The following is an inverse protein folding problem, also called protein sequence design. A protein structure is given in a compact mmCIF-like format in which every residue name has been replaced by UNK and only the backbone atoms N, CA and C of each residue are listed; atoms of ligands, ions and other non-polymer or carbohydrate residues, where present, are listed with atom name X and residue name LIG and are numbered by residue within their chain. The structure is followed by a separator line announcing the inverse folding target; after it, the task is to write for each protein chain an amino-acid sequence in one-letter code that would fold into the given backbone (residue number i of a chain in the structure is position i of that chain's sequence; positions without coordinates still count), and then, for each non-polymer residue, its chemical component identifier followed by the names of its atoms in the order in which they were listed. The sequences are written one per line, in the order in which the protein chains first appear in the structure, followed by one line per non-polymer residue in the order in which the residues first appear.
data_IF_767333298942
#
_entry.id   IF_767333298942
#
_cell.length_a   1.000
_cell.length_b   1.000
_cell.length_c   1.000
_cell.angle_alpha   90.00
_cell.angle_beta   90.00
_cell.angle_gamma   90.00
#
_symmetry.space_group_name_H-M   'P 1'
#
loop_
_entity.id
_entity.type
_entity.pdbx_description
1 polymer ?
#
# COMPACT_ATOMS: atom_id res chain seq x y z
N UNK A 1 -50.73 6.81 -0.93
CA UNK A 1 -49.69 7.00 -2.32
C UNK A 1 -48.08 7.17 -1.26
N UNK A 2 -47.46 6.50 -1.03
CA UNK A 2 -46.45 6.48 -0.50
C UNK A 2 -45.19 6.71 -1.36
N UNK A 3 -44.53 7.91 -0.88
CA UNK A 3 -43.39 8.25 -1.92
C UNK A 3 -41.95 8.04 -1.50
N UNK A 4 -41.82 7.08 -1.92
CA UNK A 4 -39.56 6.31 -1.79
C UNK A 4 -39.07 7.27 -2.16
N UNK A 5 -38.41 8.36 -1.60
CA UNK A 5 -37.18 9.00 -1.68
C UNK A 5 -36.12 8.18 -1.86
N UNK A 6 -35.57 7.76 -3.12
CA UNK A 6 -34.24 7.42 -3.42
C UNK A 6 -33.18 8.46 -3.28
N UNK A 7 -32.20 8.17 -2.05
CA UNK A 7 -31.12 8.99 -2.07
C UNK A 7 -30.01 8.73 -3.18
N UNK A 8 -30.14 9.25 -3.53
CA UNK A 8 -28.60 9.30 -4.97
C UNK A 8 -27.66 9.69 -4.19
N UNK A 9 -27.23 8.13 -4.09
CA UNK A 9 -25.42 8.13 -3.81
C UNK A 9 -24.40 8.57 -4.93
N UNK A 10 -23.97 9.92 -4.69
CA UNK A 10 -23.25 10.36 -5.73
C UNK A 10 -22.00 9.44 -5.45
N UNK A 11 -21.43 8.85 -6.26
CA UNK A 11 -19.92 8.20 -6.65
C UNK A 11 -19.26 9.52 -6.96
N UNK A 12 -18.29 9.99 -6.09
CA UNK A 12 -18.03 11.27 -5.91
C UNK A 12 -16.38 10.31 -7.21
N UNK A 13 -16.75 10.47 -8.54
CA UNK A 13 -15.62 10.77 -9.26
C UNK A 13 -14.31 11.28 -8.93
N UNK A 14 -13.77 11.02 -7.36
CA UNK A 14 -12.47 12.04 -7.48
C UNK A 14 -11.24 10.99 -8.29
N UNK A 15 -10.44 12.48 -9.10
CA UNK A 15 -9.33 12.05 -10.37
C UNK A 15 -8.45 11.26 -9.48
N UNK A 16 -8.31 10.95 -10.68
CA UNK A 16 -7.02 10.09 -10.60
C UNK A 16 -5.57 10.48 -10.56
N UNK A 17 -5.16 11.36 -10.04
CA UNK A 17 -4.06 12.40 -10.19
C UNK A 17 -3.06 12.14 -8.50
N UNK A 18 -3.82 11.30 -7.60
CA UNK A 18 -2.93 10.61 -6.23
C UNK A 18 -2.49 9.69 -6.09
N UNK A 19 -2.35 8.51 -7.89
CA UNK A 19 -1.43 7.66 -7.77
C UNK A 19 -0.40 7.38 -7.28
N UNK A 20 1.01 8.15 -7.33
CA UNK A 20 2.48 7.96 -7.54
C UNK A 20 2.58 9.38 -5.88
N UNK A 21 2.97 8.75 -4.69
CA UNK A 21 3.47 9.79 -3.70
C UNK A 21 4.58 8.76 -3.19
N UNK A 22 5.60 9.54 -2.52
CA UNK A 22 6.28 8.76 -1.48
C UNK A 22 6.11 9.32 0.45
N UNK A 23 6.18 8.01 0.48
CA UNK A 23 6.37 7.79 2.59
C UNK A 23 8.00 7.79 2.22
N UNK A 24 8.80 9.22 2.93
CA UNK A 24 10.24 8.74 3.04
C UNK A 24 10.68 8.57 4.40
N UNK A 25 11.66 8.03 4.69
CA UNK A 25 12.01 8.00 6.15
C UNK A 25 13.22 8.93 6.59
N UNK A 26 12.84 9.91 7.61
CA UNK A 26 13.84 10.81 8.05
C UNK A 26 14.46 10.22 9.55
N UNK A 27 15.08 10.64 9.96
CA UNK A 27 15.55 10.86 11.92
C UNK A 27 15.40 12.64 12.19
N UNK A 28 15.10 12.93 13.16
CA UNK A 28 15.20 14.28 14.12
C UNK A 28 16.75 14.25 14.92
N UNK A 29 17.38 12.85 14.37
CA UNK A 29 18.72 12.67 15.30
C UNK A 29 18.72 11.29 16.33
N UNK A 30 17.28 11.03 16.88
CA UNK A 30 17.25 10.25 18.24
C UNK A 30 16.23 9.35 17.37
N UNK A 31 15.40 9.43 16.52
CA UNK A 31 13.76 8.74 16.17
C UNK A 31 14.18 8.42 14.86
N UNK A 32 13.55 7.70 14.54
CA UNK A 32 12.72 7.61 13.22
C UNK A 32 11.45 8.59 12.99
N UNK A 33 11.48 8.83 11.41
CA UNK A 33 10.21 10.32 11.37
C UNK A 33 9.79 8.97 9.66
N UNK A 34 8.35 8.97 9.73
CA UNK A 34 7.46 9.34 8.54
C UNK A 34 7.19 10.14 8.09
N UNK A 35 7.83 10.80 7.09
CA UNK A 35 6.90 11.42 6.28
C UNK A 35 6.57 11.72 4.84
N UNK A 36 5.42 12.53 4.74
CA UNK A 36 4.75 12.24 3.51
C UNK A 36 5.31 13.16 2.72
N UNK A 37 5.60 12.94 1.27
CA UNK A 37 6.33 13.85 0.34
C UNK A 37 8.01 13.27 0.03
N UNK A 38 8.00 13.19 -0.95
CA UNK A 38 9.62 13.37 -1.22
C UNK A 38 9.77 14.47 -2.47
N UNK A 39 8.97 14.87 -3.60
CA UNK A 39 9.03 15.74 -4.27
C UNK A 39 8.49 17.16 -3.68
N UNK A 40 9.44 18.48 -4.01
CA UNK A 40 8.61 19.50 -4.01
C UNK A 40 7.26 19.93 -4.84
N UNK A 41 6.57 18.49 -5.63
CA UNK A 41 5.63 19.24 -6.24
C UNK A 41 4.47 17.78 -5.19
N UNK A 42 5.00 17.82 -4.57
CA UNK A 42 4.09 16.40 -3.32
C UNK A 42 3.57 17.18 -2.19
N UNK A 43 3.40 18.61 -2.19
CA UNK A 43 3.30 19.66 -1.24
C UNK A 43 1.46 19.22 -0.65
N UNK A 44 0.67 18.67 -1.19
CA UNK A 44 -0.59 18.11 -0.90
C UNK A 44 -0.92 17.02 -0.35
N UNK A 45 0.73 16.33 -0.05
CA UNK A 45 0.69 15.39 0.76
C UNK A 45 0.75 15.54 2.24
N UNK A 46 0.64 14.57 3.11
CA UNK A 46 0.66 15.60 4.55
C UNK A 46 0.07 14.34 5.65
N UNK A 47 0.75 14.02 6.54
CA UNK A 47 0.36 13.27 7.72
C UNK A 47 -0.27 13.72 9.06
N UNK A 48 -1.23 14.00 9.29
CA UNK A 48 -2.32 14.36 10.21
C UNK A 48 -1.87 14.02 11.67
N UNK A 49 -2.56 14.81 12.62
CA UNK A 49 -2.15 14.32 14.03
C UNK A 49 -2.68 13.17 14.60
N UNK A 50 -3.55 12.27 14.32
CA UNK A 50 -3.56 11.00 14.07
C UNK A 50 -3.10 9.91 13.58
N UNK A 51 -1.99 10.47 12.65
CA UNK A 51 -0.71 9.61 11.74
C UNK A 51 -1.70 9.03 10.50
N UNK A 52 -2.99 9.86 9.79
CA UNK A 52 -3.26 9.38 8.99
C UNK A 52 -2.55 9.86 7.17
N UNK A 53 -2.44 9.14 5.84
CA UNK A 53 -1.81 10.01 5.32
C UNK A 53 -2.89 10.75 5.12
N UNK A 54 -2.77 11.98 4.65
CA UNK A 54 -4.00 12.69 3.85
C UNK A 54 -3.65 13.26 2.67
N UNK A 55 -4.48 13.88 1.65
CA UNK A 55 -4.15 14.27 0.33
C UNK A 55 -5.09 15.08 0.36
N UNK A 56 -4.59 16.26 0.00
CA UNK A 56 -5.63 17.83 -0.10
C UNK A 56 -6.38 17.91 1.55
N UNK A 57 -5.57 17.85 2.02
CA UNK A 57 -6.20 17.68 3.50
C UNK A 57 -7.16 16.94 3.77
N UNK A 58 -7.83 15.67 3.45
CA UNK A 58 -8.32 14.09 3.49
C UNK A 58 -7.94 13.25 3.74
N UNK A 59 -8.42 12.62 4.10
CA UNK A 59 -7.52 11.04 4.74
C UNK A 59 -7.49 9.87 2.91
N UNK A 60 -6.35 10.16 2.41
CA UNK A 60 -6.04 9.56 1.30
C UNK A 60 -6.36 7.65 1.42
N UNK A 61 -7.66 7.30 0.50
CA UNK A 61 -7.91 6.04 0.11
C UNK A 61 -6.79 5.30 -1.05
N UNK A 62 -5.81 4.46 -0.66
CA UNK A 62 -5.45 3.11 -1.86
C UNK A 62 -6.41 2.73 -1.97
N UNK A 63 -5.91 2.03 -3.19
CA UNK A 63 -7.19 1.46 -4.18
C UNK A 63 -6.77 -0.19 -4.70
N UNK A 64 -7.06 -1.38 -4.04
CA UNK A 64 -6.55 -2.12 -5.04
C UNK A 64 -7.08 -2.28 -5.73
N UNK A 65 -6.49 -3.28 -7.02
CA UNK A 65 -7.15 -3.40 -8.47
C UNK A 65 -6.81 -4.73 -9.04
N UNK A 66 -6.07 -5.42 -8.49
CA UNK A 66 -5.46 -7.21 -8.77
C UNK A 66 -5.87 -7.86 -7.98
N UNK A 67 -5.99 -9.45 -7.95
CA UNK A 67 -6.60 -10.08 -7.46
C UNK A 67 -5.05 -11.36 -7.33
N UNK A 68 -4.59 -11.76 -6.79
CA UNK A 68 -3.67 -13.05 -6.98
C UNK A 68 -3.60 -13.44 -5.67
N UNK A 69 -3.81 -15.18 -5.53
CA UNK A 69 -3.62 -15.91 -4.34
C UNK A 69 -3.96 -15.44 -3.26
N UNK A 70 -5.47 -15.42 -3.57
CA UNK A 70 -6.11 -14.84 -2.61
C UNK A 70 -6.01 -13.37 -1.99
N UNK A 71 -5.33 -12.73 -2.29
CA UNK A 71 -4.85 -11.39 -2.09
C UNK A 71 -5.60 -10.16 -2.99
N UNK A 72 -5.91 -9.13 -2.52
CA UNK A 72 -6.14 -8.29 -3.78
C UNK A 72 -4.82 -6.97 -3.76
N UNK A 73 -4.01 -7.01 -4.08
CA UNK A 73 -2.80 -6.16 -4.99
C UNK A 73 -3.49 -4.59 -5.00
N UNK A 74 -2.75 -3.40 -4.73
CA UNK A 74 -2.37 -2.34 -5.42
C UNK A 74 -1.48 -1.66 -5.30
N UNK A 75 -1.12 -0.15 -5.91
CA UNK A 75 0.04 0.02 -5.69
C UNK A 75 -0.71 1.43 -4.77
N UNK A 76 0.39 1.25 -3.44
CA UNK A 76 -0.33 1.89 -2.67
C UNK A 76 0.79 3.50 -2.30
N UNK A 77 1.64 3.38 -1.36
CA UNK A 77 2.60 4.09 -2.01
C UNK A 77 3.79 4.26 -1.95
N UNK A 78 4.93 4.86 -2.20
CA UNK A 78 6.41 4.53 -2.35
C UNK A 78 6.90 4.72 -1.34
N UNK A 79 7.29 4.08 -0.60
CA UNK A 79 8.21 3.94 0.69
C UNK A 79 9.71 3.87 0.62
N UNK A 80 10.19 4.77 1.02
CA UNK A 80 11.58 5.51 0.55
C UNK A 80 12.82 5.90 1.56
N UNK A 81 13.69 6.25 1.37
CA UNK A 81 14.88 7.24 2.15
C UNK A 81 15.69 7.60 1.74
N UNK A 82 15.92 8.03 0.00
CA UNK A 82 16.55 8.80 -0.16
C UNK A 82 16.65 10.19 -0.29
N UNK A 83 15.42 10.47 -0.10
CA UNK A 83 15.31 11.71 0.01
C UNK A 83 16.23 12.54 1.26
N UNK A 84 16.24 12.08 2.38
CA UNK A 84 16.56 12.62 3.16
C UNK A 84 18.70 12.03 3.67
N UNK A 85 18.75 10.65 2.93
CA UNK A 85 19.76 10.54 2.96
C UNK A 85 21.07 11.44 2.29
N UNK A 86 20.42 12.34 1.38
CA UNK A 86 21.25 12.95 0.90
C UNK A 86 21.31 15.06 1.71
N UNK A 87 20.13 14.93 2.48
CA UNK A 87 20.26 16.11 3.51
C UNK A 87 21.46 15.75 5.22
N UNK A 88 21.28 14.60 4.71
CA UNK A 88 22.22 14.44 6.34
C UNK A 88 21.81 13.55 7.13
N UNK A 89 20.04 13.79 7.28
CA UNK A 89 19.83 13.43 8.44
C UNK A 89 19.65 12.16 8.55
N UNK A 90 19.96 10.95 7.67
CA UNK A 90 20.25 9.71 7.77
C UNK A 90 21.19 9.54 7.79
N UNK A 91 22.26 9.45 9.03
CA UNK A 91 23.63 9.03 9.43
C UNK A 91 24.17 7.71 9.53
N UNK A 92 24.50 6.33 8.81
CA UNK A 92 23.96 5.38 8.79
C UNK A 92 22.77 4.78 8.94
N UNK A 93 22.69 3.56 9.56
CA UNK A 93 21.55 2.71 9.73
C UNK A 93 21.23 1.45 8.61
N UNK A 94 19.95 1.04 9.17
CA UNK A 94 19.44 -0.39 8.09
C UNK A 94 18.35 -0.43 8.09
N UNK A 95 16.98 0.54 7.56
CA UNK A 95 16.14 1.25 7.51
C UNK A 95 14.81 0.33 7.07
N UNK A 96 14.04 0.08 7.51
CA UNK A 96 12.61 -0.52 7.44
C UNK A 96 11.45 -0.46 7.77
N UNK A 97 10.53 -0.21 6.87
CA UNK A 97 9.45 -0.34 7.66
C UNK A 97 8.49 -1.23 7.84
N UNK A 98 7.71 -1.98 8.90
CA UNK A 98 7.29 -2.82 9.98
C UNK A 98 5.36 -1.92 9.31
N UNK A 99 4.98 -3.64 9.19
CA UNK A 99 3.14 -3.58 9.34
C UNK A 99 3.19 -4.12 10.70
N UNK A 100 2.20 -3.15 11.32
CA UNK A 100 1.86 -3.27 12.50
C UNK A 100 0.44 -3.86 13.07
N UNK A 101 -0.20 -3.07 12.18
CA UNK A 101 -1.83 -3.91 12.42
C UNK A 101 -2.49 -3.40 11.30
N UNK A 102 -3.86 -4.20 10.84
CA UNK A 102 -4.34 -4.27 10.22
C UNK A 102 -6.10 -4.18 10.62
N UNK A 103 -6.63 -2.85 10.74
CA UNK A 103 -8.10 -3.09 11.16
C UNK A 103 -8.86 -2.55 10.06
N UNK A 104 -10.21 -3.28 10.42
CA UNK A 104 -11.11 -2.91 9.36
C UNK A 104 -11.76 -1.56 9.89
N UNK A 105 -12.10 -0.84 8.50
CA UNK A 105 -12.96 0.23 8.89
C UNK A 105 -14.54 0.05 8.79
N UNK A 106 -14.50 -0.48 7.34
CA UNK A 106 -16.00 -1.07 6.75
C UNK A 106 -15.92 -2.23 6.18
N UNK A 107 -16.88 -3.05 6.52
CA UNK A 107 -16.52 -4.38 6.05
C UNK A 107 -15.44 -5.35 6.44
N UNK A 108 -15.30 -6.63 5.64
CA UNK A 108 -14.35 -7.41 5.68
C UNK A 108 -14.19 -8.54 6.72
N UNK A 109 -12.98 -9.39 6.41
CA UNK A 109 -13.12 -10.24 7.40
C UNK A 109 -11.10 -10.33 7.35
N UNK A 110 -10.51 -9.85 6.30
CA UNK A 110 -8.89 -9.57 5.86
C UNK A 110 -8.60 -9.58 7.76
N UNK A 111 -7.54 -10.50 7.67
CA UNK A 111 -6.28 -10.88 8.98
C UNK A 111 -5.12 -10.44 8.65
N UNK A 112 -4.63 -10.33 7.33
CA UNK A 112 -3.23 -9.98 6.93
C UNK A 112 -3.17 -9.16 5.63
N UNK A 113 -2.01 -8.64 5.90
CA UNK A 113 -1.41 -7.78 5.24
C UNK A 113 -0.11 -7.79 4.53
N UNK A 114 0.11 -7.78 3.21
CA UNK A 114 1.46 -8.07 2.94
C UNK A 114 2.31 -6.94 2.17
N UNK A 115 3.67 -6.96 2.14
CA UNK A 115 4.07 -6.12 1.13
C UNK A 115 5.30 -6.60 0.35
N UNK A 116 5.21 -6.13 -0.39
CA UNK A 116 6.31 -6.62 -1.56
C UNK A 116 6.59 -5.96 -2.91
N UNK A 117 7.94 -6.34 -3.84
CA UNK A 117 7.63 -6.25 -5.10
C UNK A 117 6.81 -7.11 -6.20
N UNK A 118 6.14 -5.97 -7.21
CA UNK A 118 5.58 -6.60 -8.56
C UNK A 118 6.61 -6.95 -8.96
N UNK A 119 6.67 -8.29 -9.75
CA UNK A 119 8.67 -8.45 -10.07
C UNK A 119 7.90 -7.70 -11.68
N UNK A 120 9.21 -6.68 -12.01
CA UNK A 120 9.58 -5.97 -13.33
C UNK A 120 9.56 -6.83 -13.96
N UNK A 121 8.65 -7.99 -15.13
CA UNK A 121 9.61 -8.46 -15.99
C UNK A 121 7.65 -9.57 -16.39
N UNK A 122 6.66 -9.05 -16.31
CA UNK A 122 5.41 -9.72 -16.85
C UNK A 122 5.41 -11.17 -15.93
N UNK A 123 6.37 -11.89 -15.24
CA UNK A 123 6.34 -12.96 -14.34
C UNK A 123 5.36 -13.10 -13.79
N UNK A 124 4.31 -14.05 -13.12
CA UNK A 124 3.51 -13.98 -12.24
C UNK A 124 3.89 -14.36 -10.91
N UNK A 125 5.26 -13.67 -10.71
CA UNK A 125 5.30 -13.16 -9.29
C UNK A 125 5.27 -12.47 -8.63
N UNK A 126 4.90 -12.36 -7.16
CA UNK A 126 5.00 -11.55 -5.71
C UNK A 126 6.13 -11.77 -5.02
N UNK A 127 7.38 -10.93 -4.84
CA UNK A 127 8.45 -11.34 -4.20
C UNK A 127 7.83 -10.58 -2.79
N UNK A 128 7.21 -11.45 -1.80
CA UNK A 128 6.84 -11.04 -0.35
C UNK A 128 8.33 -10.43 0.18
N UNK A 129 8.15 -9.40 0.49
CA UNK A 129 9.16 -8.42 1.68
C UNK A 129 8.93 -8.57 3.52
N UNK A 130 7.26 -8.47 3.36
CA UNK A 130 7.34 -8.24 4.52
C UNK A 130 5.25 -8.54 4.83
N UNK A 131 5.23 -9.93 5.68
CA UNK A 131 3.80 -9.44 6.09
C UNK A 131 3.21 -9.54 7.39
N UNK A 132 2.43 -9.15 7.60
CA UNK A 132 1.47 -8.56 8.91
C UNK A 132 1.69 -10.10 9.90
N UNK A 133 1.37 -11.27 9.78
CA UNK A 133 1.59 -12.51 10.59
C UNK A 133 2.83 -12.90 10.67
N UNK A 134 3.83 -11.90 9.93
CA UNK A 134 5.76 -12.48 10.20
C UNK A 134 5.79 -12.83 11.34
N UNK A 135 6.64 -13.60 12.27
CA UNK A 135 6.67 -14.06 13.73
C UNK A 135 7.66 -13.19 14.14
N UNK A 136 8.31 -13.00 13.04
CA UNK A 136 9.49 -11.70 14.01
C UNK A 136 9.27 -10.42 13.15
N UNK A 137 10.00 -9.36 13.97
CA UNK A 137 9.81 -7.95 13.36
C UNK A 137 10.23 -7.83 11.71
N UNK A 138 11.51 -8.21 11.34
CA UNK A 138 12.02 -8.76 10.26
C UNK A 138 11.36 -9.24 9.29
N UNK A 139 10.28 -10.23 9.44
CA UNK A 139 9.30 -10.71 8.40
C UNK A 139 8.04 -10.19 8.53
N UNK A 140 7.77 -9.32 9.28
CA UNK A 140 6.62 -7.86 9.17
C UNK A 140 7.31 -6.77 8.28
N UNK A 141 8.65 -6.52 7.96
CA UNK A 141 9.19 -5.74 7.39
C UNK A 141 9.65 -5.57 5.87
N UNK A 142 9.54 -4.79 5.73
CA UNK A 142 10.28 -4.08 3.98
C UNK A 142 11.55 -3.44 4.47
N UNK A 143 12.79 -3.92 3.90
CA UNK A 143 13.93 -3.29 4.02
C UNK A 143 14.19 -1.89 3.21
N UNK A 144 14.73 -1.11 3.06
CA UNK A 144 14.94 -0.10 2.42
C UNK A 144 16.06 0.19 2.21
N UNK A 145 17.07 0.48 3.28
CA UNK A 145 18.15 0.68 3.70
C UNK A 145 18.52 2.11 3.59
N UNK A 146 19.41 3.09 3.40
CA UNK A 146 20.00 4.27 3.60
C UNK A 146 19.85 4.68 1.73
N UNK A 147 19.78 5.81 1.59
CA UNK A 147 19.77 6.41 0.47
C UNK A 147 19.14 5.56 -1.15
N UNK A 148 17.78 4.66 -0.80
CA UNK A 148 17.22 3.72 -1.55
C UNK A 148 16.15 3.96 -2.03
N UNK A 149 15.55 3.88 -3.23
CA UNK A 149 14.37 4.38 -3.76
C UNK A 149 13.80 3.55 -4.43
N UNK A 150 12.97 2.60 -4.08
CA UNK A 150 12.46 1.09 -5.14
C UNK A 150 11.43 1.39 -5.56
N UNK A 151 11.33 1.09 -6.88
CA UNK A 151 9.72 1.51 -7.45
C UNK A 151 9.38 -0.39 -7.78
N UNK A 152 7.63 -0.19 -7.85
CA UNK A 152 7.45 -1.20 -8.25
C UNK A 152 6.55 -2.16 -6.91
N UNK A 153 6.50 -1.13 -5.67
CA UNK A 153 6.01 -1.87 -4.69
C UNK A 153 4.56 -1.74 -4.44
N UNK A 154 4.30 -3.31 -3.95
CA UNK A 154 3.02 -3.47 -4.12
C UNK A 154 2.43 -4.07 -2.87
N UNK A 155 1.14 -3.60 -2.24
CA UNK A 155 0.48 -3.90 -0.92
C UNK A 155 -0.81 -4.55 -1.11
N UNK A 156 -0.34 -5.61 -0.66
CA UNK A 156 -1.80 -7.05 -0.83
C UNK A 156 -2.60 -6.99 0.29
N UNK A 157 -4.00 -6.89 0.75
CA UNK A 157 -4.95 -7.41 1.42
C UNK A 157 -5.73 -8.68 1.46
N UNK A 158 -5.43 -9.79 2.24
CA UNK A 158 -6.49 -11.34 1.86
C UNK A 158 -7.87 -11.21 2.42
N UNK A 159 -8.44 -10.26 1.60
CA UNK A 159 -9.99 -10.21 1.68
C UNK A 159 -10.72 -8.85 1.15
N UNK A 160 -11.37 -8.32 0.88
CA UNK A 160 -12.21 -7.07 0.46
C UNK A 160 -12.81 -6.19 1.62
N UNK A 161 -13.17 -5.04 1.45
CA UNK A 161 -13.18 -3.83 2.78
C UNK A 161 -12.62 -2.94 2.56
N UNK A 162 -12.96 -2.03 3.40
CA UNK A 162 -11.83 -0.62 4.00
C UNK A 162 -11.25 -0.88 5.17
N UNK A 163 -9.59 -1.06 5.10
CA UNK A 163 -8.48 -1.15 6.10
C UNK A 163 -8.12 0.09 6.51
N UNK A 164 -7.70 0.08 7.91
CA UNK A 164 -6.67 0.97 8.28
C UNK A 164 -5.10 0.34 8.22
N UNK A 165 -4.17 0.24 7.38
CA UNK A 165 -2.73 -0.65 7.85
C UNK A 165 -1.94 0.56 8.19
N UNK A 166 -1.77 0.29 9.92
CA UNK A 166 -0.67 0.92 10.25
C UNK A 166 0.64 0.12 10.26
N UNK A 167 1.66 1.40 9.59
CA UNK A 167 2.94 0.80 9.65
C UNK A 167 3.99 1.96 10.80
N UNK A 168 5.37 0.99 10.81
CA UNK A 168 5.98 2.35 11.73
C UNK A 168 7.45 2.18 10.71
N UNK A 169 8.26 3.05 11.11
CA UNK A 169 9.63 2.99 10.59
C UNK A 169 10.28 2.40 12.08
N UNK A 170 11.65 1.76 11.32
CA UNK A 170 12.23 1.76 12.42
C UNK A 170 14.12 1.37 11.61
N UNK A 171 15.01 1.30 12.66
CA UNK A 171 16.75 1.40 12.44
C UNK A 171 17.13 -0.01 12.78
N UNK A 172 17.57 -1.00 12.18
CA UNK A 172 18.02 -2.40 12.61
C UNK A 172 18.94 -2.59 13.48
N UNK A 173 19.82 -1.32 13.16
CA UNK A 173 20.90 -0.77 13.93
C UNK A 173 21.18 -0.31 15.74
N UNK A 174 19.86 -0.15 15.78
CA UNK A 174 18.92 0.22 16.99
C UNK A 174 19.75 1.80 17.36
N UNK A 175 20.37 2.77 16.54
CA UNK A 175 21.07 4.09 16.57
C UNK A 175 19.94 4.97 16.68
N UNK A 176 18.63 4.84 16.68
CA UNK A 176 17.10 5.53 16.03
C UNK A 176 16.04 4.95 16.83
N UNK A 177 15.71 5.39 17.59
CA UNK A 177 13.98 4.57 18.39
C UNK A 177 13.06 5.05 17.10
N UNK A 178 11.91 3.71 16.93
CA UNK A 178 10.77 3.57 15.95
C UNK A 178 9.95 4.69 15.96
N UNK A 179 9.73 5.13 14.89
CA UNK A 179 8.83 6.02 14.51
C UNK A 179 7.48 6.18 15.21
N UNK A 180 6.56 7.01 15.22
CA UNK A 180 5.16 7.19 15.85
C UNK A 180 4.26 6.19 14.24
N UNK A 181 3.77 5.89 14.23
CA UNK A 181 2.86 4.38 13.52
C UNK A 181 2.23 5.73 12.63
N UNK A 182 2.38 5.36 11.24
CA UNK A 182 1.66 6.08 10.14
C UNK A 182 0.50 5.08 9.78
N UNK A 183 -0.73 5.68 9.16
CA UNK A 183 -1.99 4.66 9.10
C UNK A 183 -2.54 4.94 7.30
N UNK A 184 -2.19 3.59 6.69
CA UNK A 184 -2.66 3.95 4.96
C UNK A 184 -4.25 3.74 5.03
N UNK A 185 -5.26 4.20 4.54
CA UNK A 185 -6.13 4.04 4.53
C UNK A 185 -6.51 2.69 3.05
N UNK A 186 -6.60 1.90 3.03
CA UNK A 186 -7.16 1.07 1.85
C UNK A 186 -8.38 0.41 1.95
N UNK A 187 -8.30 0.50 0.69
CA UNK A 187 -9.93 0.16 0.15
C UNK A 187 -9.77 -0.93 -0.73
N UNK A 188 -9.90 -2.72 -0.04
CA UNK A 188 -9.32 -3.37 -0.93
C UNK A 188 -10.91 -3.81 -1.37
N UNK A 189 -11.05 -3.98 -3.02
CA UNK A 189 -12.04 -3.94 -3.67
C UNK A 189 -11.84 -5.47 -4.28
N UNK A 190 -13.12 -6.31 -4.49
CA UNK A 190 -12.40 -7.35 -5.22
C UNK A 190 -12.18 -7.08 -6.81
N UNK A 191 -10.95 -7.64 -7.41
CA UNK A 191 -10.66 -7.30 -8.95
C UNK A 191 -11.86 -6.75 -10.11
N UNK A 192 -11.89 -6.68 -10.83
CA UNK A 192 -13.01 -6.22 -11.78
C UNK A 192 -13.04 -7.43 -12.45
N UNK A 193 -14.33 -8.33 -12.59
CA UNK A 193 -14.44 -9.61 -13.10
C UNK A 193 -14.35 -9.12 -14.37
N UNK A 194 -13.20 -9.33 -14.88
CA UNK A 194 -12.78 -8.91 -16.36
C UNK A 194 -12.70 -10.36 -16.63
N UNK A 195 -13.36 -11.41 -17.23
CA UNK A 195 -13.51 -11.64 -18.34
C UNK A 195 -12.51 -12.81 -18.15
N UNK A 196 -13.31 -14.05 -17.40
CA UNK A 196 -13.41 -15.50 -17.77
C UNK A 196 -13.69 -15.75 -18.87
N UNK A 197 -13.62 -14.49 -19.96
CA UNK A 197 -14.52 -14.77 -21.85
C UNK A 197 -13.24 -15.41 -22.56
N UNK A 198 -12.15 -15.55 -22.20
CA UNK A 198 -10.96 -16.56 -22.78
C UNK A 198 -11.02 -17.63 -23.32
N UNK A 199 -12.06 -18.36 -22.17
CA UNK A 199 -12.42 -19.78 -21.85
C UNK A 199 -13.35 -20.76 -23.41
N UNK A 200 -14.21 -20.54 -23.21
CA UNK A 200 -15.64 -21.24 -24.25
C UNK A 200 -15.61 -20.70 -25.50
N UNK A 201 -14.79 -20.01 -26.30
CA UNK A 201 -15.27 -19.88 -27.28
C UNK A 201 -14.04 -21.12 -28.24
N UNK A 202 -13.42 -21.48 -27.97
CA UNK A 202 -12.31 -22.59 -28.36
C UNK A 202 -12.66 -24.29 -28.34
N UNK A 203 -14.08 -24.34 -28.17
CA UNK A 203 -14.51 -25.32 -27.89
C UNK A 203 -15.46 -26.20 -28.89
N UNK A 204 -15.45 -25.26 -29.41
CA UNK A 204 -16.58 -25.22 -30.07
C UNK A 204 -16.74 -25.38 -32.24
N UNK A 205 -15.05 -25.39 -32.16
CA UNK A 205 -14.61 -25.54 -33.74
C UNK A 205 -14.08 -26.99 -33.76
N UNK A 206 -14.05 -27.84 -33.29
CA UNK A 206 -13.24 -29.12 -33.02
C UNK A 206 -13.86 -30.05 -33.77
N UNK A 207 -15.27 -30.30 -33.77
CA UNK A 207 -16.35 -31.37 -34.82
C UNK A 207 -16.76 -31.32 -35.88
N UNK A 208 -16.47 -30.52 -36.66
CA UNK A 208 -16.38 -31.16 -38.56
C UNK A 208 -15.46 -31.03 -39.42
N UNK A 209 -14.80 -31.91 -39.07
CA UNK A 209 -13.89 -32.87 -40.67
C UNK A 209 -14.30 -34.42 -40.77
N UNK A 210 -15.15 -35.16 -41.11
CA UNK A 210 -15.21 -35.85 -41.20
C UNK A 210 -14.98 -36.05 -43.40
#
# INVERSE_FOLDING_TARGET
MKIATIASVSLLAGTASAQHHHLSINTDGTTTIIEAGYLASETDWSIDTNGYVNFQGSINVYHTHDNHGGYSFGNTTTITSDFFAATGNLDGGDFYYELVSLTPVNGGSATNAIWGFAEHGGGPGFDIEGSLDGATRIERSFGIGVGNHPHGQVTGINGTGIYDLAIVAWDANGVYADSAPVTLRINAVPAPASAALFGVAGLAAARRRR
#
